data_IF_103618125098
#
_entry.id   IF_103618125098
#
_cell.length_a   1.000
_cell.length_b   1.000
_cell.length_c   1.000
_cell.angle_alpha   90.00
_cell.angle_beta   90.00
_cell.angle_gamma   90.00
#
_symmetry.space_group_name_H-M   'P 1'
#
loop_
_entity.id
_entity.type
_entity.pdbx_description
1 polymer ?
#
# COMPACT_ATOMS: atom_id res chain seq x y z
N UNK A 1 -0.11 39.12 1.54
CA UNK A 1 -1.13 38.49 2.19
C UNK A 1 -0.41 38.78 3.42
N UNK A 2 -0.37 38.97 4.78
CA UNK A 2 0.14 38.91 5.75
C UNK A 2 -0.10 36.96 6.33
N UNK A 3 0.61 36.49 6.29
CA UNK A 3 0.60 34.99 6.92
C UNK A 3 0.24 35.00 8.50
N UNK A 4 -0.94 34.72 8.59
CA UNK A 4 -1.22 34.82 9.89
C UNK A 4 -0.83 33.70 11.03
N UNK A 5 -0.06 33.49 11.78
CA UNK A 5 0.33 32.74 13.04
C UNK A 5 -0.48 31.88 13.24
N UNK A 6 -1.29 30.83 12.94
CA UNK A 6 -1.83 29.77 13.74
C UNK A 6 -1.24 29.56 15.15
N UNK A 7 -2.08 29.99 16.32
CA UNK A 7 -1.91 29.87 17.88
C UNK A 7 -2.07 27.98 17.52
N UNK A 8 -1.63 27.13 18.83
CA UNK A 8 -1.19 26.09 18.84
C UNK A 8 -2.35 25.54 19.89
N UNK A 9 -3.05 26.53 20.35
CA UNK A 9 -4.56 25.80 20.65
C UNK A 9 -5.25 25.50 19.79
N UNK A 10 -5.68 25.69 19.08
CA UNK A 10 -6.63 25.69 17.86
C UNK A 10 -6.79 24.42 17.16
N UNK A 11 -5.46 23.98 17.38
CA UNK A 11 -5.45 22.46 16.93
C UNK A 11 -5.73 21.43 17.39
N UNK A 12 -5.48 21.71 18.62
CA UNK A 12 -5.99 20.27 20.16
C UNK A 12 -7.69 20.69 20.94
N UNK A 13 -8.34 21.48 20.21
CA UNK A 13 -9.19 21.82 20.81
C UNK A 13 -10.48 21.14 20.26
N UNK A 14 -10.27 20.49 19.09
CA UNK A 14 -11.30 19.84 18.37
C UNK A 14 -11.91 18.63 18.84
N UNK A 15 -10.62 17.96 19.92
CA UNK A 15 -11.43 16.30 20.22
C UNK A 15 -11.69 16.34 21.79
N UNK A 16 -13.13 17.47 21.54
CA UNK A 16 -13.56 16.80 23.67
C UNK A 16 -13.83 15.18 23.80
N UNK A 17 -13.70 14.75 24.46
CA UNK A 17 -13.85 13.38 24.66
C UNK A 17 -15.33 12.99 25.09
N UNK A 18 -15.84 11.62 24.22
CA UNK A 18 -17.06 10.79 24.57
C UNK A 18 -16.37 9.96 25.10
N UNK A 19 -16.19 10.14 27.03
CA UNK A 19 -16.22 9.06 27.91
C UNK A 19 -17.40 7.99 27.60
N UNK A 20 -17.81 6.95 26.88
CA UNK A 20 -18.75 5.80 26.86
C UNK A 20 -17.89 5.12 28.19
N UNK A 21 -18.75 5.08 29.44
CA UNK A 21 -18.75 4.56 30.07
C UNK A 21 -20.23 3.06 30.13
N UNK A 22 -19.81 2.08 29.58
CA UNK A 22 -20.09 0.72 29.48
C UNK A 22 -19.64 0.20 30.31
N UNK A 23 -20.91 -0.31 31.38
CA UNK A 23 -21.18 -1.62 32.10
C UNK A 23 -21.00 -2.73 31.33
N UNK A 24 -19.30 -3.94 31.58
CA UNK A 24 -19.41 -4.95 30.54
C UNK A 24 -20.18 -5.80 32.10
N UNK A 25 -21.26 -6.03 31.52
CA UNK A 25 -21.71 -7.70 32.23
C UNK A 25 -20.40 -8.84 31.91
N UNK A 26 -20.31 -9.64 32.65
CA UNK A 26 -19.37 -10.78 32.35
C UNK A 26 -20.05 -11.76 31.99
N UNK A 27 -20.23 -12.40 30.55
CA UNK A 27 -20.62 -13.74 30.09
C UNK A 27 -19.02 -14.73 30.46
N UNK A 28 -19.09 -15.61 30.89
CA UNK A 28 -18.10 -16.42 31.21
C UNK A 28 -18.33 -17.14 30.41
N UNK A 29 -17.74 -17.94 28.76
CA UNK A 29 -17.48 -19.04 27.94
C UNK A 29 -16.25 -19.50 28.64
N UNK A 30 -16.62 -20.92 28.76
CA UNK A 30 -15.42 -22.12 28.78
C UNK A 30 -14.83 -21.67 27.88
N UNK A 31 -13.24 -21.52 28.20
CA UNK A 31 -11.80 -21.76 27.09
C UNK A 31 -11.46 -23.57 27.13
N UNK A 32 -11.69 -23.86 25.92
CA UNK A 32 -10.67 -25.37 25.87
C UNK A 32 -9.41 -24.63 25.63
N UNK A 33 -8.62 -25.64 26.63
CA UNK A 33 -7.06 -24.98 25.96
C UNK A 33 -6.74 -25.19 24.85
N UNK A 34 -6.16 -23.84 24.38
CA UNK A 34 -4.99 -23.77 22.80
C UNK A 34 -3.63 -23.04 23.82
N UNK A 35 -2.56 -24.05 23.72
CA UNK A 35 -1.32 -23.55 24.16
C UNK A 35 -1.46 -22.46 23.53
N UNK A 36 -1.07 -21.20 24.71
CA UNK A 36 -0.51 -20.06 24.52
C UNK A 36 0.93 -19.78 23.49
N UNK A 37 0.88 -19.86 22.20
CA UNK A 37 2.06 -19.12 21.10
C UNK A 37 2.38 -17.86 22.03
N UNK A 38 3.53 -17.61 22.66
CA UNK A 38 3.85 -16.11 22.70
C UNK A 38 3.42 -15.17 21.72
N UNK A 39 2.73 -13.95 22.11
CA UNK A 39 2.90 -13.10 21.44
C UNK A 39 3.36 -12.45 20.47
N UNK A 40 3.74 -12.75 19.29
CA UNK A 40 4.23 -12.14 18.15
C UNK A 40 4.93 -13.03 17.22
N UNK A 41 5.10 -14.39 16.90
CA UNK A 41 6.21 -15.27 16.16
C UNK A 41 4.40 -15.13 14.80
N UNK A 42 5.58 -15.25 13.82
CA UNK A 42 4.21 -15.50 12.47
C UNK A 42 4.26 -17.11 11.99
N UNK A 43 2.73 -17.16 11.68
CA UNK A 43 2.84 -18.50 11.04
C UNK A 43 3.35 -18.79 10.59
N UNK A 44 3.60 -20.62 10.49
CA UNK A 44 4.78 -21.23 9.82
C UNK A 44 4.20 -21.28 8.64
N UNK A 45 5.20 -21.14 7.64
CA UNK A 45 4.84 -21.25 5.85
C UNK A 45 5.06 -22.84 6.19
N UNK A 46 3.49 -23.64 6.08
CA UNK A 46 3.21 -24.59 6.09
C UNK A 46 3.07 -25.71 4.41
N UNK A 47 2.37 -26.49 4.54
CA UNK A 47 2.35 -27.54 3.25
C UNK A 47 0.44 -27.35 3.39
N UNK A 48 -0.21 -26.77 2.84
CA UNK A 48 -1.94 -26.87 2.53
C UNK A 48 -2.27 -26.83 0.65
N UNK A 49 -3.45 -27.21 0.68
CA UNK A 49 -3.86 -26.82 -0.39
C UNK A 49 -5.51 -26.18 0.19
N UNK A 50 -5.39 -25.08 -0.93
CA UNK A 50 -6.68 -24.55 -1.14
C UNK A 50 -7.52 -25.40 -2.17
N UNK A 51 -8.93 -25.93 -1.57
CA UNK A 51 -9.68 -26.74 -2.33
C UNK A 51 -11.15 -26.22 -2.97
N UNK A 52 -11.14 -25.94 -4.38
CA UNK A 52 -12.76 -26.10 -4.70
C UNK A 52 -12.91 -24.57 -5.32
N UNK A 53 -11.98 -23.55 -4.76
CA UNK A 53 -11.88 -22.43 -5.14
C UNK A 53 -12.47 -21.73 -6.72
N UNK A 54 -13.24 -20.54 -7.09
CA UNK A 54 -13.59 -19.84 -8.06
C UNK A 54 -11.86 -19.51 -8.38
N UNK A 55 -11.10 -19.82 -9.18
CA UNK A 55 -9.92 -19.28 -9.05
C UNK A 55 -9.51 -17.98 -10.24
N UNK A 56 -9.10 -17.40 -10.23
CA UNK A 56 -8.50 -15.96 -11.11
C UNK A 56 -7.07 -15.82 -10.89
N UNK A 57 -6.28 -16.54 -11.78
CA UNK A 57 -4.86 -16.97 -11.51
C UNK A 57 -3.61 -15.41 -11.88
N UNK A 58 -4.36 -14.49 -12.39
CA UNK A 58 -3.78 -13.27 -13.41
C UNK A 58 -2.29 -14.10 -14.10
N UNK A 59 -2.74 -14.89 -14.40
CA UNK A 59 -1.66 -15.37 -15.29
C UNK A 59 -2.13 -16.05 -16.84
N UNK A 60 -1.95 -15.58 -17.72
CA UNK A 60 -2.66 -16.09 -19.11
C UNK A 60 -2.27 -17.54 -19.52
N UNK A 61 -1.06 -18.39 -19.13
CA UNK A 61 -0.43 -19.83 -19.05
C UNK A 61 -1.20 -20.46 -18.26
N UNK A 62 -1.49 -20.12 -16.82
CA UNK A 62 -2.14 -20.96 -16.21
C UNK A 62 -3.87 -21.00 -15.99
N UNK A 63 -4.00 -19.52 -16.53
CA UNK A 63 -5.69 -19.83 -16.86
C UNK A 63 -7.04 -19.55 -15.54
N UNK A 64 -7.67 -19.08 -16.23
CA UNK A 64 -8.66 -19.12 -14.89
C UNK A 64 -9.47 -20.38 -14.68
N UNK A 65 -10.30 -20.88 -13.21
CA UNK A 65 -11.19 -21.87 -13.24
C UNK A 65 -12.37 -21.28 -12.20
N UNK A 66 -13.01 -21.76 -12.86
CA UNK A 66 -14.72 -21.94 -12.31
C UNK A 66 -14.64 -22.81 -11.08
N UNK A 67 -13.88 -24.00 -10.80
CA UNK A 67 -13.59 -24.72 -9.50
C UNK A 67 -12.30 -25.07 -10.03
N UNK A 68 -11.67 -24.86 -8.68
CA UNK A 68 -9.89 -25.59 -8.65
C UNK A 68 -9.40 -25.32 -7.57
N UNK A 69 -7.90 -26.02 -7.53
CA UNK A 69 -7.41 -26.13 -6.20
C UNK A 69 -5.89 -25.67 -6.60
N UNK A 70 -5.58 -25.12 -5.91
CA UNK A 70 -4.10 -24.52 -5.86
C UNK A 70 -3.45 -25.25 -4.42
N UNK A 71 -2.05 -25.97 -4.45
CA UNK A 71 -1.28 -26.54 -3.92
C UNK A 71 0.04 -25.66 -3.36
N UNK A 72 0.03 -25.30 -1.82
CA UNK A 72 1.41 -24.82 -1.48
C UNK A 72 1.89 -25.24 -0.86
N UNK A 73 3.53 -25.25 -0.99
CA UNK A 73 4.00 -25.82 0.23
C UNK A 73 5.43 -25.02 0.37
N UNK A 74 6.15 -24.81 1.22
CA UNK A 74 7.02 -24.02 2.06
C UNK A 74 6.96 -22.56 1.54
N UNK A 75 5.49 -21.75 1.50
CA UNK A 75 5.61 -20.72 0.63
C UNK A 75 5.67 -20.30 -0.38
N UNK A 76 5.88 -21.48 -1.24
CA UNK A 76 5.51 -21.18 -3.06
C UNK A 76 4.62 -21.93 -3.48
N UNK A 77 3.87 -21.77 -4.12
CA UNK A 77 2.66 -22.03 -5.56
C UNK A 77 3.56 -23.13 -6.08
N UNK A 78 3.13 -24.67 -5.62
CA UNK A 78 3.08 -26.13 -6.23
C UNK A 78 2.56 -26.04 -7.37
N UNK A 79 1.38 -26.00 -7.45
CA UNK A 79 0.54 -26.12 -8.49
C UNK A 79 -0.67 -25.74 -8.43
N UNK A 80 -1.49 -25.25 -9.76
CA UNK A 80 -3.13 -24.49 -10.13
C UNK A 80 -3.50 -25.37 -10.71
N UNK A 81 -4.73 -26.18 -10.67
CA UNK A 81 -5.52 -26.90 -11.68
C UNK A 81 -6.86 -27.04 -11.05
N UNK A 82 -7.16 -27.89 -12.12
CA UNK A 82 -8.89 -27.94 -11.61
C UNK A 82 -9.31 -29.31 -10.60
N UNK A 83 -7.94 -30.18 -10.42
CA UNK A 83 -7.74 -31.04 -9.58
C UNK A 83 -6.24 -30.92 -9.49
N UNK A 84 -5.72 -31.10 -7.71
CA UNK A 84 -4.58 -31.19 -7.93
C UNK A 84 -4.37 -32.80 -6.61
N UNK A 85 -3.64 -33.55 -6.85
CA UNK A 85 -3.22 -34.68 -5.48
C UNK A 85 -2.50 -34.30 -5.36
N UNK A 86 -2.71 -34.15 -3.65
CA UNK A 86 -1.71 -33.40 -1.82
C UNK A 86 -2.67 -33.84 -0.90
N UNK A 87 -2.16 -35.11 -0.94
CA UNK A 87 -2.44 -36.05 0.33
C UNK A 87 -2.13 -35.58 1.79
N UNK A 88 -0.60 -35.21 1.16
CA UNK A 88 -0.79 -34.67 2.96
C UNK A 88 -1.14 -33.15 3.14
N UNK A 89 -1.17 -32.71 2.37
CA UNK A 89 -1.48 -31.52 2.69
C UNK A 89 -2.61 -30.94 3.23
N UNK A 90 -2.64 -29.92 4.44
CA UNK A 90 -3.55 -29.44 4.86
C UNK A 90 -4.53 -28.77 4.25
N UNK A 91 -6.17 -29.13 4.56
CA UNK A 91 -6.79 -28.65 3.45
C UNK A 91 -7.69 -27.48 3.91
N UNK A 92 -7.39 -26.48 3.07
CA UNK A 92 -8.20 -25.29 3.32
C UNK A 92 -9.33 -25.00 2.74
N UNK A 93 -10.75 -25.57 2.91
CA UNK A 93 -11.79 -25.68 2.39
C UNK A 93 -12.03 -24.40 1.49
N UNK A 94 -12.49 -23.44 0.29
CA UNK A 94 -12.37 -22.60 -0.65
C UNK A 94 -13.62 -22.86 -1.72
N UNK A 95 -14.37 -23.92 -0.86
CA UNK A 95 -15.97 -23.91 -1.73
C UNK A 95 -16.87 -22.40 -1.91
N UNK A 96 -17.21 -21.43 -2.47
CA UNK A 96 -18.22 -20.78 -2.48
C UNK A 96 -17.00 -19.19 -2.02
N UNK A 97 -15.79 -19.23 -2.62
CA UNK A 97 -14.64 -18.59 -2.11
C UNK A 97 -13.96 -18.36 -3.77
N UNK A 98 -13.95 -17.10 -3.90
CA UNK A 98 -12.78 -16.50 -5.24
C UNK A 98 -10.99 -16.84 -4.52
N UNK A 99 -10.58 -17.48 -4.83
CA UNK A 99 -9.07 -17.46 -4.69
C UNK A 99 -8.35 -16.91 -6.15
N UNK A 100 -7.62 -15.76 -5.70
CA UNK A 100 -6.89 -14.87 -6.45
C UNK A 100 -5.51 -14.52 -5.48
N UNK A 101 -4.35 -13.57 -6.56
CA UNK A 101 -3.30 -12.80 -5.81
C UNK A 101 -3.74 -11.80 -4.79
N UNK A 102 -3.13 -11.76 -3.62
CA UNK A 102 -3.36 -10.51 -2.88
C UNK A 102 -3.42 -9.09 -3.60
N UNK A 103 -3.48 -8.11 -3.06
CA UNK A 103 -3.49 -6.85 -3.61
C UNK A 103 -2.07 -6.28 -2.89
N UNK A 104 -1.61 -5.60 -4.04
CA UNK A 104 -0.24 -5.16 -4.15
C UNK A 104 -0.37 -2.89 -3.84
N UNK A 105 -0.35 -2.80 -2.60
CA UNK A 105 -0.25 -1.13 -2.89
C UNK A 105 0.96 -0.88 -3.52
N UNK A 106 1.36 0.17 -3.82
CA UNK A 106 2.60 0.55 -4.99
C UNK A 106 2.94 1.93 -4.00
N UNK A 107 1.86 2.27 -3.05
CA UNK A 107 2.09 3.90 -2.82
C UNK A 107 1.22 4.31 -1.48
N UNK A 108 1.94 4.15 -0.56
CA UNK A 108 1.52 4.36 0.55
C UNK A 108 1.91 5.09 2.15
N UNK A 109 1.65 6.18 2.71
CA UNK A 109 2.33 6.82 4.00
C UNK A 109 1.94 6.58 5.33
N UNK A 110 2.50 4.97 5.65
CA UNK A 110 2.02 4.62 6.35
C UNK A 110 2.34 5.31 7.92
N UNK A 111 3.14 6.02 7.64
CA UNK A 111 3.90 6.83 9.15
C UNK A 111 2.43 7.67 9.99
N UNK A 112 1.65 7.90 9.07
CA UNK A 112 0.62 8.70 9.17
C UNK A 112 -0.51 8.18 9.47
N UNK A 113 -0.95 6.81 9.51
CA UNK A 113 -1.92 5.95 10.01
C UNK A 113 -2.63 6.59 11.10
N UNK A 114 -1.79 6.76 12.32
CA UNK A 114 -2.39 6.73 13.61
C UNK A 114 -2.64 8.66 13.70
N UNK A 115 -2.61 9.53 12.56
CA UNK A 115 -2.92 10.53 12.69
C UNK A 115 -4.25 10.72 12.11
N UNK A 116 -5.02 9.93 11.98
CA UNK A 116 -6.46 9.64 11.61
C UNK A 116 -7.64 10.57 12.24
N UNK A 117 -7.31 10.91 13.52
CA UNK A 117 -8.20 11.31 14.30
C UNK A 117 -7.57 13.10 14.25
N UNK A 118 -6.51 13.61 13.55
CA UNK A 118 -6.12 14.70 13.49
C UNK A 118 -6.42 14.83 12.07
N UNK A 119 -6.21 14.41 11.16
CA UNK A 119 -6.60 14.78 9.79
C UNK A 119 -8.36 15.41 9.20
N UNK A 120 -8.76 16.08 8.82
CA UNK A 120 -10.34 16.52 8.28
C UNK A 120 -9.71 16.89 6.62
N UNK A 121 -10.69 16.25 6.11
CA UNK A 121 -11.17 16.67 4.48
C UNK A 121 -12.04 18.48 4.28
N UNK A 122 -12.85 18.64 5.11
CA UNK A 122 -13.45 19.90 5.67
C UNK A 122 -12.72 21.00 6.14
N UNK A 123 -11.60 20.45 7.58
CA UNK A 123 -10.89 21.83 7.56
C UNK A 123 -9.78 21.79 7.50
N UNK A 124 -9.58 23.01 6.70
CA UNK A 124 -8.10 23.00 5.97
C UNK A 124 -6.98 23.37 7.07
N UNK A 125 -7.49 23.55 7.92
CA UNK A 125 -6.12 23.87 9.18
C UNK A 125 -5.88 22.26 9.21
N UNK A 126 -6.64 21.52 9.33
CA UNK A 126 -6.71 19.61 9.90
C UNK A 126 -6.48 19.27 8.44
N UNK A 127 -6.00 19.81 7.44
CA UNK A 127 -5.32 18.61 5.93
C UNK A 127 -3.91 18.57 6.28
N UNK A 128 -3.54 17.90 5.57
CA UNK A 128 -2.62 16.36 5.45
C UNK A 128 -1.15 17.52 5.58
N UNK A 129 -0.74 18.24 4.60
CA UNK A 129 0.29 19.17 5.29
C UNK A 129 0.18 19.84 6.37
N UNK A 130 -0.92 20.52 7.05
CA UNK A 130 -0.97 21.30 8.06
C UNK A 130 -0.59 20.23 9.32
N UNK A 131 -1.25 19.21 9.17
CA UNK A 131 -0.76 18.31 10.46
C UNK A 131 0.38 17.73 10.37
N UNK A 132 1.26 16.77 9.02
CA UNK A 132 2.16 16.32 9.26
C UNK A 132 3.34 17.25 9.12
N UNK A 133 3.43 18.58 8.72
CA UNK A 133 4.22 19.43 9.33
C UNK A 133 4.40 20.19 10.45
N UNK A 134 3.56 19.94 11.70
CA UNK A 134 3.29 20.34 12.65
C UNK A 134 3.92 19.28 13.71
N UNK A 135 3.15 17.90 13.57
CA UNK A 135 3.69 16.92 14.30
C UNK A 135 4.77 15.84 13.98
N UNK A 136 5.01 15.59 12.97
CA UNK A 136 6.08 14.81 12.13
C UNK A 136 7.56 14.68 13.20
N UNK A 137 8.30 16.58 13.26
CA UNK A 137 9.27 16.49 14.03
C UNK A 137 9.14 15.93 15.57
N UNK A 138 7.78 15.70 16.16
CA UNK A 138 8.03 14.90 17.44
C UNK A 138 7.49 13.51 17.56
N UNK A 139 7.29 12.95 16.53
CA UNK A 139 7.45 11.55 16.40
C UNK A 139 9.02 10.63 16.99
N UNK A 140 8.83 9.70 17.53
CA UNK A 140 9.39 8.79 17.67
C UNK A 140 9.61 7.65 16.93
N UNK A 141 11.11 6.86 16.85
CA UNK A 141 11.47 5.60 16.55
C UNK A 141 9.57 4.25 17.30
N UNK A 142 9.26 4.48 18.08
CA UNK A 142 8.20 3.93 18.24
C UNK A 142 6.49 4.25 17.97
N UNK A 143 6.61 5.45 17.74
CA UNK A 143 5.39 6.30 17.08
C UNK A 143 5.29 5.80 15.76
N UNK A 144 6.73 5.61 14.85
CA UNK A 144 6.75 5.45 13.81
C UNK A 144 6.32 3.67 13.65
N UNK A 145 6.63 2.88 14.53
CA UNK A 145 6.33 1.50 14.44
C UNK A 145 4.73 1.21 14.84
N UNK A 146 4.03 1.87 15.81
CA UNK A 146 3.19 2.03 15.85
C UNK A 146 2.03 2.43 14.79
N UNK A 147 2.55 3.50 14.17
CA UNK A 147 1.75 3.80 13.06
C UNK A 147 1.75 2.67 11.73
N UNK A 148 3.30 2.30 11.97
CA UNK A 148 3.11 1.22 10.59
C UNK A 148 2.15 0.21 10.96
N UNK A 149 2.22 -0.46 11.74
CA UNK A 149 2.02 -1.68 12.59
C UNK A 149 0.40 -1.55 12.49
N UNK A 150 -0.54 -0.47 12.62
CA UNK A 150 -1.92 -0.07 12.36
C UNK A 150 -1.89 -0.03 10.97
N UNK A 151 -1.61 0.56 10.09
CA UNK A 151 -1.84 0.40 8.63
C UNK A 151 -1.41 -0.62 8.23
N UNK A 152 -0.44 -1.21 8.58
CA UNK A 152 -0.33 -2.76 7.75
C UNK A 152 -1.82 -3.73 8.44
N UNK A 153 -1.85 -3.44 9.78
CA UNK A 153 -3.48 -4.70 9.85
C UNK A 153 -4.12 -4.13 9.42
N UNK A 154 -4.58 -2.97 9.07
CA UNK A 154 -5.64 -2.80 8.30
C UNK A 154 -5.31 -3.25 6.70
N UNK A 155 -4.29 -3.08 5.73
CA UNK A 155 -4.23 -3.44 4.65
C UNK A 155 -4.28 -5.35 4.77
N UNK A 156 -4.00 -5.75 5.73
CA UNK A 156 -3.64 -7.54 5.73
C UNK A 156 -5.78 -7.33 6.09
N UNK A 157 -6.26 -6.57 6.86
CA UNK A 157 -7.87 -7.12 6.89
C UNK A 157 -7.99 -6.79 5.16
N UNK A 158 -7.46 -5.96 4.48
CA UNK A 158 -8.41 -5.55 3.32
C UNK A 158 -8.18 -6.24 2.17
N UNK A 159 -7.10 -7.45 3.21
CA UNK A 159 -6.70 -8.41 1.35
C UNK A 159 -5.39 -8.30 0.60
N UNK A 160 -4.51 -6.79 1.20
CA UNK A 160 -3.41 -6.44 0.49
C UNK A 160 -2.06 -7.83 1.27
N UNK A 161 -1.57 -8.17 0.32
CA UNK A 161 -0.19 -9.08 0.68
C UNK A 161 0.81 -8.45 0.39
N UNK A 162 1.06 -7.47 -0.25
CA UNK A 162 2.38 -6.80 -0.33
C UNK A 162 2.13 -5.07 -0.25
N UNK A 163 2.77 -4.65 0.46
CA UNK A 163 2.60 -2.76 0.77
C UNK A 163 3.77 -2.18 -0.12
N UNK A 164 4.02 -1.33 -0.54
CA UNK A 164 4.89 0.40 -1.04
C UNK A 164 4.88 1.00 0.31
N UNK A 165 5.60 1.25 1.47
CA UNK A 165 5.59 2.42 2.23
C UNK A 165 6.86 3.18 1.94
N UNK A 166 5.95 4.34 1.69
CA UNK A 166 6.64 5.07 1.24
C UNK A 166 7.33 6.37 2.83
N UNK A 167 8.41 5.92 2.73
CA UNK A 167 8.45 6.22 4.36
C UNK A 167 9.61 7.77 4.39
N UNK A 168 8.68 9.00 4.00
CA UNK A 168 9.57 9.58 4.41
C UNK A 168 8.96 10.22 6.15
N UNK A 169 9.65 11.00 6.37
CA UNK A 169 9.57 11.75 8.09
C UNK A 169 10.80 11.27 8.54
N UNK A 170 11.58 10.39 8.07
CA UNK A 170 12.74 9.21 8.41
C UNK A 170 14.07 10.47 9.07
N UNK A 171 14.09 10.66 10.39
CA UNK A 171 14.82 12.14 10.87
C UNK A 171 15.90 11.15 11.25
N UNK A 172 16.53 9.65 11.26
CA UNK A 172 17.34 9.07 11.90
C UNK A 172 17.07 7.59 11.65
N UNK A 173 18.48 6.59 11.06
CA UNK A 173 18.48 5.39 11.02
C UNK A 173 17.44 4.83 11.78
N UNK A 174 17.19 4.79 13.60
CA UNK A 174 16.17 4.47 14.56
C UNK A 174 14.67 4.26 13.72
N UNK A 175 14.50 5.58 13.02
CA UNK A 175 13.38 5.43 12.54
C UNK A 175 12.86 4.75 11.30
N UNK A 176 13.79 4.59 10.47
CA UNK A 176 13.49 3.58 9.54
C UNK A 176 13.67 2.19 10.14
N UNK A 177 14.91 1.96 11.00
CA UNK A 177 14.48 0.29 11.68
C UNK A 177 13.46 0.27 12.28
N UNK A 178 12.88 0.85 12.78
CA UNK A 178 11.39 0.95 13.89
C UNK A 178 9.76 0.46 12.68
N UNK A 179 10.16 1.00 11.27
CA UNK A 179 9.13 1.22 10.46
C UNK A 179 9.72 -0.52 10.16
N UNK A 180 10.93 -0.78 9.17
CA UNK A 180 11.40 -1.88 8.81
C UNK A 180 11.03 -2.85 9.74
N UNK A 181 10.80 -2.90 10.95
CA UNK A 181 10.78 -4.16 12.29
C UNK A 181 9.24 -4.42 12.14
N UNK A 182 8.48 -3.33 12.27
CA UNK A 182 7.05 -3.34 11.88
C UNK A 182 6.62 -4.02 10.61
N UNK A 183 6.93 -3.72 9.60
CA UNK A 183 7.09 -4.07 8.57
C UNK A 183 7.30 -5.40 8.18
N UNK A 184 8.20 -6.29 9.16
CA UNK A 184 8.82 -7.67 9.53
C UNK A 184 8.02 -8.35 9.93
N UNK A 185 7.50 -7.47 11.34
CA UNK A 185 6.87 -8.05 12.20
C UNK A 185 5.42 -8.56 11.90
N UNK A 186 4.72 -7.78 10.86
CA UNK A 186 3.50 -8.29 10.79
C UNK A 186 3.30 -9.25 9.63
N UNK A 187 4.44 -9.55 9.11
CA UNK A 187 4.63 -11.06 7.94
C UNK A 187 4.18 -10.34 6.66
N UNK A 188 4.00 -9.38 6.06
CA UNK A 188 3.31 -8.86 4.62
C UNK A 188 4.57 -8.38 4.00
N UNK A 189 4.74 -8.84 2.64
CA UNK A 189 5.46 -8.07 1.72
C UNK A 189 5.80 -6.70 1.36
N UNK A 190 6.97 -6.22 1.57
CA UNK A 190 6.76 -4.84 1.19
C UNK A 190 8.22 -4.13 0.14
N UNK A 191 7.77 -2.77 0.00
CA UNK A 191 9.06 -2.17 -0.18
C UNK A 191 9.92 -1.03 0.72
N UNK A 192 10.22 -1.15 1.22
CA UNK A 192 10.60 0.22 2.04
C UNK A 192 10.92 1.38 1.42
N UNK A 193 10.73 2.55 1.14
CA UNK A 193 11.49 3.91 0.18
C UNK A 193 11.52 4.74 1.31
N UNK A 194 13.14 4.71 1.24
CA UNK A 194 13.89 5.35 2.63
C UNK A 194 13.64 7.42 1.93
N UNK A 195 12.49 8.00 2.71
CA UNK A 195 12.64 9.51 2.58
C UNK A 195 13.02 10.61 3.61
N UNK A 196 13.63 11.66 3.21
CA UNK A 196 13.61 12.78 4.22
C UNK A 196 12.67 13.17 5.10
N UNK A 197 13.25 13.52 6.22
CA UNK A 197 11.87 14.14 7.03
C UNK A 197 11.10 15.15 6.31
N UNK A 198 9.81 15.46 7.13
CA UNK A 198 9.13 16.56 6.74
C UNK A 198 9.62 17.68 6.54
N UNK A 199 9.77 18.09 6.04
CA UNK A 199 10.28 19.65 5.42
C UNK A 199 11.62 20.11 5.65
N UNK A 200 12.00 18.94 5.35
CA UNK A 200 13.56 18.52 5.13
C UNK A 200 14.41 19.96 4.36
N UNK A 201 15.47 20.89 4.81
CA UNK A 201 15.97 21.80 3.67
C UNK A 201 16.27 21.20 2.13
N UNK A 202 15.61 21.82 1.82
CA UNK A 202 15.58 21.51 0.01
C UNK A 202 17.28 22.15 -0.71
N UNK A 203 18.69 22.27 -0.07
CA UNK A 203 19.20 22.65 -0.35
C UNK A 203 20.45 21.38 0.01
N UNK A 204 19.93 20.81 1.03
CA UNK A 204 21.04 19.38 1.62
C UNK A 204 20.48 18.29 0.87
N UNK A 205 21.61 17.42 0.42
CA UNK A 205 21.00 15.80 0.31
C UNK A 205 20.62 14.99 1.21
N UNK A 206 19.43 14.37 0.86
CA UNK A 206 19.13 13.08 1.47
C UNK A 206 20.14 12.20 2.14
N UNK A 207 20.20 11.83 3.36
CA UNK A 207 20.61 11.00 4.43
C UNK A 207 20.77 9.55 3.40
N UNK A 208 22.19 9.47 2.95
CA UNK A 208 22.86 8.49 1.65
C UNK A 208 23.65 7.61 2.79
N UNK A 209 24.45 8.32 4.13
CA UNK A 209 25.10 7.33 4.82
C UNK A 209 23.77 6.36 5.62
N UNK A 210 23.21 6.77 5.95
CA UNK A 210 21.90 5.94 7.23
C UNK A 210 21.25 5.12 5.95
N UNK A 211 20.91 5.59 4.75
CA UNK A 211 20.76 4.53 3.55
C UNK A 211 20.91 3.16 3.63
N UNK A 212 22.49 3.78 3.18
CA UNK A 212 23.47 2.57 3.20
C UNK A 212 23.91 2.20 4.25
N UNK A 213 23.29 2.70 5.67
CA UNK A 213 23.35 2.13 6.63
C UNK A 213 22.12 0.93 6.97
N UNK A 214 21.13 1.34 7.03
CA UNK A 214 19.75 0.35 6.83
C UNK A 214 19.99 -0.96 5.49
N UNK A 215 20.51 -0.59 4.36
CA UNK A 215 20.75 -1.43 3.30
C UNK A 215 21.80 -2.49 4.00
N UNK A 216 22.61 -2.13 4.69
CA UNK A 216 23.89 -3.11 5.11
C UNK A 216 22.32 -4.31 6.38
N UNK A 217 21.88 -3.53 7.03
CA UNK A 217 21.79 -3.46 8.33
C UNK A 217 20.45 -5.05 7.79
N UNK A 218 19.51 -4.26 6.82
CA UNK A 218 18.37 -5.04 6.34
C UNK A 218 18.09 -6.09 4.88
N UNK A 219 19.39 -5.97 4.08
CA UNK A 219 19.91 -6.74 3.28
C UNK A 219 21.40 -7.32 3.37
N UNK A 220 21.14 -8.87 2.86
CA UNK A 220 19.98 -9.63 2.14
C UNK A 220 19.10 -9.89 3.41
N UNK A 221 17.81 -10.24 2.94
CA UNK A 221 16.86 -11.03 3.94
C UNK A 221 16.01 -12.06 3.40
N UNK A 222 15.09 -12.30 3.59
CA UNK A 222 14.28 -14.01 3.38
C UNK A 222 13.62 -13.07 1.65
N UNK A 223 13.43 -11.66 1.45
CA UNK A 223 12.98 -11.56 0.07
C UNK A 223 11.79 -11.00 0.40
N UNK A 224 11.26 -11.15 1.61
CA UNK A 224 9.86 -10.17 2.10
C UNK A 224 9.77 -8.37 2.02
N UNK A 225 10.88 -8.07 2.47
CA UNK A 225 11.14 -6.77 2.42
C UNK A 225 12.16 -6.38 1.58
N UNK A 226 11.99 -5.00 0.72
CA UNK A 226 12.91 -4.21 -0.38
C UNK A 226 13.26 -3.30 0.06
N UNK A 227 13.75 -2.63 -0.40
CA UNK A 227 14.39 -1.07 -0.38
C UNK A 227 14.34 -0.20 -1.96
N UNK A 228 13.92 1.05 -1.48
CA UNK A 228 13.96 2.47 -2.68
C UNK A 228 14.02 3.81 -1.66
N UNK A 229 13.97 4.66 -2.69
CA UNK A 229 14.12 6.03 -1.84
C UNK A 229 12.91 6.61 -2.11
N UNK A 230 12.38 7.28 -1.22
CA UNK A 230 11.16 8.39 -1.71
C UNK A 230 11.51 10.06 -1.56
N UNK A 231 11.78 9.72 -3.11
CA UNK A 231 12.65 11.48 -3.65
C UNK A 231 11.64 12.25 -2.92
N UNK A 232 12.06 13.88 -2.89
CA UNK A 232 11.44 14.75 -2.82
C UNK A 232 11.14 15.55 -4.23
N UNK A 233 10.09 16.36 -4.33
CA UNK A 233 9.64 16.70 -5.85
C UNK A 233 11.14 17.57 -6.41
N UNK A 234 10.79 16.86 -7.58
CA UNK A 234 11.90 17.63 -8.39
C UNK A 234 11.67 19.27 -9.07
N UNK A 235 12.21 20.34 -9.09
CA UNK A 235 11.45 21.79 -9.45
C UNK A 235 12.77 22.29 -10.16
N UNK A 236 12.12 23.20 -11.33
CA UNK A 236 13.54 24.64 -12.00
C UNK A 236 13.61 25.55 -10.88
N UNK A 237 14.40 26.12 -10.87
CA UNK A 237 14.91 27.06 -10.32
C UNK A 237 14.03 28.50 -9.70
N UNK A 238 13.06 28.20 -10.56
CA UNK A 238 11.61 29.09 -10.33
C UNK A 238 10.68 28.51 -9.48
N UNK A 239 10.64 27.34 -8.83
CA UNK A 239 9.71 26.76 -8.69
C UNK A 239 10.49 25.33 -7.14
N UNK A 240 11.13 26.59 -6.47
CA UNK A 240 11.65 25.48 -5.53
C UNK A 240 10.99 26.02 -3.95
N UNK A 241 9.37 26.30 -4.32
CA UNK A 241 8.95 27.01 -3.74
C UNK A 241 7.94 26.22 -3.03
N UNK A 242 8.47 24.94 -2.32
CA UNK A 242 7.23 24.14 -1.80
C UNK A 242 8.20 22.65 -1.46
N UNK A 243 9.60 22.68 -1.04
CA UNK A 243 10.39 21.33 -0.51
C UNK A 243 10.78 20.83 -1.97
N UNK A 244 10.64 21.74 -3.17
CA UNK A 244 11.23 20.94 -4.60
C UNK A 244 12.48 20.92 -4.08
N UNK A 245 13.40 19.63 -4.97
CA UNK A 245 14.88 20.20 -4.72
C UNK A 245 15.46 20.39 -6.12
N UNK A 246 16.25 21.06 -6.24
CA UNK A 246 17.32 21.31 -8.09
C UNK A 246 17.44 19.90 -8.66
N UNK A 247 17.41 20.10 -9.85
CA UNK A 247 17.98 19.22 -10.55
C UNK A 247 19.26 18.74 -10.24
N UNK A 248 20.36 19.55 -9.93
CA UNK A 248 21.49 18.77 -9.41
C UNK A 248 21.62 18.48 -8.08
N UNK A 249 20.56 18.38 -7.03
CA UNK A 249 20.22 17.87 -6.10
C UNK A 249 19.60 16.49 -6.36
N UNK A 250 18.80 16.58 -7.48
CA UNK A 250 17.80 15.14 -7.90
C UNK A 250 19.31 14.56 -8.72
N UNK A 251 19.83 14.74 -9.04
CA UNK A 251 21.12 13.86 -9.36
C UNK A 251 22.23 13.27 -8.22
N UNK A 252 22.34 14.10 -7.22
CA UNK A 252 23.08 13.75 -6.09
C UNK A 252 22.16 12.69 -5.37
N UNK A 253 20.77 13.11 -5.00
CA UNK A 253 20.03 11.92 -3.99
C UNK A 253 19.69 10.50 -4.81
N UNK A 254 19.98 10.55 -6.05
CA UNK A 254 18.82 9.76 -7.11
C UNK A 254 20.45 9.02 -7.77
N UNK A 255 21.25 9.72 -7.93
CA UNK A 255 22.76 8.90 -8.43
C UNK A 255 23.02 7.96 -6.92
N UNK A 256 22.87 8.93 -5.82
CA UNK A 256 23.68 7.93 -4.29
C UNK A 256 22.82 6.55 -4.61
N UNK A 257 21.46 6.41 -4.67
CA UNK A 257 20.50 5.55 -4.49
C UNK A 257 20.54 4.49 -5.70
N UNK A 258 21.16 4.84 -7.30
CA UNK A 258 21.42 3.87 -7.71
C UNK A 258 22.46 3.67 -7.96
N UNK A 259 24.06 4.12 -6.93
CA UNK A 259 24.77 3.41 -6.81
C UNK A 259 24.97 2.40 -5.72
N UNK A 260 23.68 2.59 -4.94
CA UNK A 260 23.54 1.47 -4.13
C UNK A 260 22.07 0.08 -4.49
N UNK A 261 21.83 0.66 -6.16
CA UNK A 261 20.97 0.14 -6.62
C UNK A 261 19.39 0.42 -5.89
N UNK A 262 19.20 0.61 -6.05
CA UNK A 262 17.58 1.34 -5.55
C UNK A 262 17.00 1.73 -5.99
N UNK A 263 15.29 1.13 -6.42
CA UNK A 263 14.85 2.19 -7.51
C UNK A 263 14.43 3.52 -6.63
N UNK A 264 13.56 4.36 -7.26
CA UNK A 264 13.13 5.54 -7.02
C UNK A 264 11.74 5.81 -7.19
N UNK A 265 11.08 6.42 -5.95
CA UNK A 265 9.72 7.00 -6.21
C UNK A 265 9.44 8.33 -5.48
N UNK A 266 8.73 9.31 -6.68
CA UNK A 266 8.53 10.31 -6.40
C UNK A 266 7.04 11.10 -6.84
N UNK A 267 6.53 11.82 -5.75
CA UNK A 267 4.86 12.35 -6.44
C UNK A 267 5.70 13.70 -7.53
N UNK A 268 4.02 13.64 -8.28
CA UNK A 268 4.27 14.59 -9.30
C UNK A 268 2.80 15.24 -8.87
N UNK A 269 2.37 15.39 -8.17
CA UNK A 269 1.36 16.63 -7.64
C UNK A 269 1.31 18.08 -8.17
N UNK A 270 0.20 18.90 -8.69
CA UNK A 270 0.82 19.68 -9.51
C UNK A 270 1.01 19.84 -10.62
N UNK A 271 2.35 20.86 -11.11
CA UNK A 271 2.64 20.91 -12.29
C UNK A 271 3.41 19.55 -12.46
N UNK A 272 3.50 19.58 -14.05
CA UNK A 272 3.89 18.05 -14.27
C UNK A 272 5.36 17.94 -14.30
N UNK A 273 6.44 17.44 -13.61
CA UNK A 273 7.79 17.74 -14.11
C UNK A 273 8.28 16.79 -15.11
N UNK A 274 8.00 16.16 -15.37
CA UNK A 274 8.42 14.78 -16.68
C UNK A 274 9.34 15.18 -17.65
N UNK A 275 8.71 17.09 -18.44
CA UNK A 275 9.64 17.36 -19.11
C UNK A 275 11.23 17.35 -18.74
N UNK A 276 10.92 17.93 -17.44
CA UNK A 276 12.47 18.31 -16.66
C UNK A 276 13.28 17.55 -16.41
N UNK A 277 12.21 16.51 -15.91
CA UNK A 277 13.09 14.88 -16.00
C UNK A 277 13.84 14.19 -17.07
N UNK A 278 13.33 14.23 -17.89
CA UNK A 278 13.64 14.00 -19.14
C UNK A 278 15.03 14.64 -19.52
N UNK A 279 15.02 16.00 -19.87
CA UNK A 279 15.82 16.89 -19.72
C UNK A 279 17.34 16.66 -19.25
N UNK A 280 17.09 16.33 -18.02
CA UNK A 280 17.94 15.90 -16.85
C UNK A 280 18.69 14.91 -16.92
N UNK A 281 17.96 13.71 -17.44
CA UNK A 281 18.45 12.43 -17.88
C UNK A 281 18.12 11.76 -16.53
N UNK A 282 17.07 11.64 -16.09
CA UNK A 282 16.94 11.49 -14.28
C UNK A 282 15.50 10.25 -14.82
N UNK A 283 15.00 10.17 -15.85
CA UNK A 283 13.72 9.22 -16.12
C UNK A 283 14.73 7.95 -16.40
N UNK A 284 13.93 7.09 -15.97
CA UNK A 284 14.17 5.43 -16.05
C UNK A 284 13.46 4.21 -15.81
N UNK A 285 13.81 3.10 -16.29
CA UNK A 285 13.00 1.96 -15.46
C UNK A 285 13.29 1.75 -13.74
N UNK A 286 13.82 2.38 -13.33
CA UNK A 286 14.01 2.57 -11.93
C UNK A 286 13.10 2.92 -11.15
N UNK A 287 12.34 3.93 -11.82
CA UNK A 287 11.41 4.97 -11.49
C UNK A 287 10.73 5.00 -11.32
N UNK A 288 9.51 5.37 -10.80
CA UNK A 288 8.08 5.48 -10.28
C UNK A 288 7.92 6.68 -10.07
N UNK A 289 6.74 7.03 -10.84
CA UNK A 289 6.12 8.17 -10.50
C UNK A 289 4.52 8.16 -9.90
N UNK A 290 4.20 8.89 -9.08
CA UNK A 290 2.73 8.76 -8.11
C UNK A 290 2.08 10.05 -8.67
N UNK A 291 0.78 9.91 -8.60
CA UNK A 291 -0.65 10.83 -9.03
C UNK A 291 -0.68 11.25 -10.08
N UNK A 292 -1.13 10.40 -11.24
CA UNK A 292 -0.52 10.95 -13.02
C UNK A 292 -1.99 11.78 -13.32
N UNK A 293 -1.82 12.96 -12.48
CA UNK A 293 -3.02 13.84 -12.82
C UNK A 293 -3.42 14.89 -14.10
N UNK A 294 -1.83 15.21 -14.04
CA UNK A 294 -1.60 16.26 -15.77
C UNK A 294 -0.41 15.84 -16.05
N UNK A 295 -0.57 14.79 -17.26
CA UNK A 295 0.19 14.61 -18.07
C UNK A 295 0.15 14.59 -19.38
N UNK A 296 0.83 15.03 -20.56
CA UNK A 296 0.22 15.57 -21.91
C UNK A 296 0.54 13.89 -22.42
N UNK A 297 0.04 13.71 -23.76
CA UNK A 297 0.83 12.98 -24.80
C UNK A 297 2.30 12.52 -25.09
N UNK A 298 2.61 13.69 -25.34
CA UNK A 298 4.10 13.72 -25.24
C UNK A 298 4.72 13.09 -24.28
N UNK A 299 4.91 13.33 -23.04
CA UNK A 299 4.93 12.83 -21.46
C UNK A 299 4.75 11.50 -21.92
N UNK A 300 3.54 11.29 -22.04
CA UNK A 300 3.04 9.15 -21.62
C UNK A 300 4.39 8.64 -22.70
N UNK A 301 4.46 9.61 -24.03
CA UNK A 301 5.59 8.70 -24.67
C UNK A 301 6.76 8.45 -24.40
N UNK A 302 7.39 10.20 -23.45
CA UNK A 302 8.44 9.39 -22.79
C UNK A 302 8.31 8.54 -21.61
N UNK A 303 7.46 8.12 -20.62
CA UNK A 303 7.31 7.46 -19.59
C UNK A 303 7.32 6.40 -20.12
N UNK A 304 6.82 5.96 -21.29
CA UNK A 304 6.99 4.46 -22.17
C UNK A 304 8.40 4.38 -22.83
N UNK A 305 8.30 5.26 -23.23
CA UNK A 305 10.16 4.66 -23.89
C UNK A 305 11.37 4.87 -22.81
N UNK A 306 10.90 5.72 -21.57
CA UNK A 306 11.76 4.96 -20.53
C UNK A 306 11.71 4.19 -19.73
N UNK A 307 10.60 3.63 -19.93
CA UNK A 307 10.04 2.10 -19.00
C UNK A 307 9.58 2.85 -17.62
N UNK A 308 9.30 3.75 -17.09
CA UNK A 308 8.87 4.76 -16.05
C UNK A 308 7.36 4.43 -16.00
N UNK A 309 7.39 3.74 -14.40
CA UNK A 309 6.10 3.83 -14.06
C UNK A 309 5.15 4.19 -13.44
N UNK A 310 3.51 4.37 -13.47
CA UNK A 310 2.35 5.41 -12.76
C UNK A 310 2.23 4.46 -11.78
N UNK A 311 1.71 5.13 -10.32
CA UNK A 311 0.71 4.90 -9.37
C UNK A 311 0.29 5.66 -9.29
N UNK A 312 -1.53 5.14 -9.18
CA UNK A 312 -2.40 6.16 -8.65
C UNK A 312 -3.52 6.27 -7.85
N UNK A 313 -3.61 6.84 -6.89
CA UNK A 313 -4.26 6.45 -5.65
C UNK A 313 -6.00 7.32 -6.04
N UNK A 314 -6.82 6.36 -6.31
CA UNK A 314 -8.04 7.07 -7.11
C UNK A 314 -8.72 8.12 -6.15
N UNK A 315 -9.18 7.37 -4.71
CA UNK A 315 -9.59 7.97 -3.23
C UNK A 315 -8.91 9.28 -3.23
N UNK A 316 -7.99 9.05 -2.70
CA UNK A 316 -7.21 10.11 -2.33
C UNK A 316 -7.01 11.47 -3.25
N UNK A 317 -6.57 10.81 -4.88
CA UNK A 317 -6.62 11.77 -5.94
C UNK A 317 -7.75 12.79 -6.40
N UNK A 318 -9.01 12.24 -6.08
CA UNK A 318 -10.74 12.58 -6.32
C UNK A 318 -10.57 13.54 -5.20
N UNK A 319 -10.11 13.51 -3.80
CA UNK A 319 -10.25 14.50 -2.97
C UNK A 319 -9.32 15.59 -3.22
N UNK A 320 -8.73 16.05 -4.23
CA UNK A 320 -7.93 17.31 -4.13
C UNK A 320 -8.93 17.57 -5.74
N UNK A 321 -8.29 19.21 -5.46
CA UNK A 321 -9.43 20.33 -6.00
C UNK A 321 -8.89 20.14 -7.49
N UNK A 322 -9.68 20.59 -8.60
CA UNK A 322 -9.88 20.39 -9.81
C UNK A 322 -8.74 21.04 -10.77
N UNK A 323 -8.27 22.07 -9.91
CA UNK A 323 -6.48 22.72 -10.67
C UNK A 323 -5.58 21.65 -10.55
N UNK A 324 -5.74 20.63 -9.70
CA UNK A 324 -4.81 19.38 -9.43
C UNK A 324 -4.54 18.76 -10.81
N UNK A 325 -6.22 18.67 -11.54
CA UNK A 325 -5.81 17.67 -12.54
C UNK A 325 -6.94 16.55 -12.56
N UNK A 326 -6.82 15.71 -13.16
CA UNK A 326 -7.86 14.36 -13.37
C UNK A 326 -7.05 13.26 -13.04
N UNK A 327 -7.55 12.13 -13.07
CA UNK A 327 -7.18 10.81 -12.79
C UNK A 327 -6.96 10.62 -14.54
N UNK A 328 -6.03 10.15 -15.22
CA UNK A 328 -5.55 10.12 -16.71
C UNK A 328 -5.28 8.23 -16.71
N UNK A 329 -5.75 7.58 -16.01
CA UNK A 329 -5.85 5.84 -16.30
C UNK A 329 -5.75 5.64 -17.86
N UNK A 330 -6.82 6.25 -18.33
CA UNK A 330 -7.68 5.60 -19.47
C UNK A 330 -6.39 6.33 -20.22
N UNK A 331 -5.82 7.32 -20.31
CA UNK A 331 -4.94 8.09 -21.06
C UNK A 331 -3.34 7.28 -20.81
N UNK A 332 -3.02 6.87 -19.63
CA UNK A 332 -2.28 6.07 -19.19
C UNK A 332 -1.61 4.79 -20.05
N UNK A 333 -3.02 3.82 -20.13
CA UNK A 333 -3.40 2.61 -20.66
C UNK A 333 -3.24 2.48 -21.95
N UNK A 334 -3.71 3.83 -23.00
CA UNK A 334 -3.93 3.50 -24.23
C UNK A 334 -2.66 3.88 -24.84
N UNK A 335 -1.77 4.66 -23.90
CA UNK A 335 -0.16 4.69 -24.46
C UNK A 335 0.07 3.95 -24.10
N UNK A 336 0.14 3.01 -23.56
CA UNK A 336 0.75 1.54 -22.72
C UNK A 336 1.88 1.96 -21.76
N UNK A 337 1.72 3.18 -21.13
CA UNK A 337 2.56 3.41 -19.86
C UNK A 337 1.96 2.68 -18.55
N UNK A 338 3.49 1.76 -18.03
CA UNK A 338 3.21 0.91 -16.58
C UNK A 338 2.14 1.71 -15.80
N UNK A 339 0.94 0.98 -15.78
CA UNK A 339 0.35 1.61 -14.50
C UNK A 339 -0.33 1.01 -13.39
N UNK A 340 -0.24 1.30 -12.02
CA UNK A 340 -0.77 0.22 -10.35
C UNK A 340 -1.66 1.18 -9.97
N UNK A 341 -1.72 0.51 -8.62
CA UNK A 341 -3.03 0.77 -7.86
C UNK A 341 -2.05 1.02 -6.38
N UNK A 342 -2.59 1.88 -5.69
CA UNK A 342 -2.65 2.16 -4.48
C UNK A 342 -3.56 2.85 -3.78
N UNK A 343 -3.30 3.11 -1.87
CA UNK A 343 -3.87 3.84 -0.77
C UNK A 343 -3.38 5.42 -0.93
N UNK A 344 -2.07 5.32 -0.73
CA UNK A 344 -1.60 6.81 -0.33
C UNK A 344 -1.87 7.27 1.03
N UNK A 345 -2.87 7.31 1.56
CA UNK A 345 -3.04 7.63 2.86
C UNK A 345 -4.14 6.46 3.61
N UNK A 346 -4.38 6.61 4.79
CA UNK A 346 -5.51 6.64 5.58
C UNK A 346 -6.02 7.30 6.70
N UNK A 347 -5.93 8.66 5.89
CA UNK A 347 -6.09 9.77 7.03
C UNK A 347 -7.54 10.17 7.34
N UNK A 348 -7.78 10.25 5.81
CA UNK A 348 -9.32 10.22 5.71
C UNK A 348 -10.16 9.37 5.16
N UNK A 349 -9.89 8.37 4.56
CA UNK A 349 -10.35 7.13 4.15
C UNK A 349 -9.58 5.60 4.63
N UNK A 350 -10.43 4.64 4.34
CA UNK A 350 -9.84 3.48 4.81
C UNK A 350 -9.26 2.62 3.81
N UNK A 351 -8.40 1.81 4.23
CA UNK A 351 -7.99 0.43 3.17
C UNK A 351 -8.98 -0.16 2.61
N UNK A 352 -9.59 0.04 1.15
CA UNK A 352 -10.61 -0.96 -0.07
C UNK A 352 -10.15 -0.56 -1.28
N UNK A 353 -9.53 -2.03 -1.19
CA UNK A 353 -8.80 -1.91 -3.07
C UNK A 353 -10.40 -2.27 -3.78
N UNK A 354 -11.43 -2.95 -3.13
CA UNK A 354 -12.57 -3.08 -3.85
C UNK A 354 -13.39 -1.56 -4.34
N UNK A 355 -13.23 -0.62 -3.62
CA UNK A 355 -13.41 0.60 -3.71
C UNK A 355 -12.92 1.68 -4.46
N UNK A 356 -11.24 1.11 -4.41
CA UNK A 356 -10.95 1.85 -5.76
C UNK A 356 -11.08 1.54 -7.04
N UNK A 357 -10.70 0.09 -6.98
CA UNK A 357 -11.36 -0.70 -8.72
C UNK A 357 -12.67 0.28 -8.80
N UNK A 358 -14.04 -0.06 -8.58
CA UNK A 358 -15.36 0.40 -8.07
C UNK A 358 -15.42 1.91 -8.87
N UNK A 359 -14.47 2.92 -8.45
CA UNK A 359 -14.31 4.14 -8.20
C UNK A 359 -13.30 4.37 -9.70
N UNK A 360 -12.15 3.96 -9.61
CA UNK A 360 -11.33 3.89 -11.13
C UNK A 360 -12.40 3.69 -12.08
N UNK A 361 -13.40 2.19 -12.09
CA UNK A 361 -14.30 1.84 -13.43
C UNK A 361 -15.16 2.86 -13.54
N UNK A 362 -16.08 3.38 -12.67
CA UNK A 362 -17.32 4.25 -12.64
C UNK A 362 -16.79 5.76 -13.09
N UNK A 363 -15.80 6.25 -12.90
CA UNK A 363 -15.16 7.09 -13.15
C UNK A 363 -14.62 7.61 -14.90
N UNK A 364 -13.65 5.83 -15.27
CA UNK A 364 -13.60 5.62 -16.38
C UNK A 364 -14.59 5.94 -17.24
N UNK A 365 -16.01 5.04 -17.25
CA UNK A 365 -17.21 4.86 -17.62
C UNK A 365 -17.49 6.75 -17.73
N UNK A 366 -17.46 7.05 -17.22
CA UNK A 366 -17.87 8.78 -17.09
C UNK A 366 -17.23 9.43 -18.15
N UNK A 367 -16.10 9.82 -17.93
CA UNK A 367 -14.84 10.50 -18.65
C UNK A 367 -14.86 9.91 -20.49
N UNK A 368 -14.74 8.93 -20.62
CA UNK A 368 -14.50 8.02 -22.10
C UNK A 368 -15.20 7.33 -22.50
N UNK A 369 -16.49 6.85 -21.90
CA UNK A 369 -17.49 5.85 -22.38
C UNK A 369 -16.70 4.44 -22.53
N UNK A 370 -17.08 4.27 -24.07
CA UNK A 370 -16.48 3.05 -24.30
C UNK A 370 -15.62 3.09 -25.32
N UNK A 371 -15.25 4.08 -25.36
CA UNK A 371 -13.96 4.40 -26.54
C UNK A 371 -12.83 4.08 -26.15
N UNK A 372 -12.67 3.31 -24.74
CA UNK A 372 -11.11 2.84 -24.56
C UNK A 372 -12.02 1.46 -23.30
N UNK A 373 -11.71 0.40 -23.66
CA UNK A 373 -12.61 -0.53 -22.72
C UNK A 373 -11.38 -0.57 -21.76
N UNK A 374 -12.21 -0.47 -20.53
CA UNK A 374 -12.00 -0.78 -18.93
C UNK A 374 -12.24 -2.34 -18.66
N UNK A 375 -12.00 -3.18 -18.49
CA UNK A 375 -12.74 -4.36 -17.94
C UNK A 375 -12.76 -4.50 -16.47
N UNK A 376 -13.55 -4.98 -15.91
CA UNK A 376 -13.35 -5.70 -14.31
C UNK A 376 -11.91 -6.85 -13.92
N UNK A 377 -11.59 -7.37 -15.16
CA UNK A 377 -10.31 -8.07 -14.98
C UNK A 377 -9.10 -7.42 -15.21
N UNK A 378 -9.21 -6.39 -16.09
CA UNK A 378 -8.70 -5.42 -16.21
C UNK A 378 -7.59 -4.72 -14.96
N UNK A 379 -8.96 -3.98 -13.98
CA UNK A 379 -8.85 -3.51 -12.84
C UNK A 379 -8.03 -4.00 -11.67
N UNK A 380 -8.60 -5.66 -11.88
CA UNK A 380 -8.51 -6.96 -10.66
C UNK A 380 -6.29 -6.44 -10.90
N UNK A 381 -6.43 -7.02 -12.30
CA UNK A 381 -4.79 -6.66 -12.38
C UNK A 381 -4.26 -5.82 -12.23
N UNK A 382 -4.48 -4.42 -12.26
CA UNK A 382 -3.87 -3.16 -11.46
C UNK A 382 -3.72 -3.16 -10.20
N UNK A 383 -4.55 -3.84 -9.47
CA UNK A 383 -4.52 -3.63 -8.04
C UNK A 383 -3.62 -5.22 -7.65
N UNK A 384 -3.05 -6.23 -8.54
CA UNK A 384 -2.34 -7.45 -8.37
C UNK A 384 -0.91 -7.37 -8.93
N UNK A 385 -1.20 -8.11 -10.45
CA UNK A 385 0.10 -8.47 -11.34
C UNK A 385 0.67 -6.81 -11.55
N UNK A 386 -0.07 -6.12 -12.10
CA UNK A 386 0.48 -4.73 -12.26
C UNK A 386 1.43 -3.99 -11.29
N UNK A 387 0.66 -4.28 -10.13
CA UNK A 387 1.92 -3.67 -8.95
C UNK A 387 2.37 -4.57 -8.33
N UNK A 388 2.51 -5.64 -8.95
CA UNK A 388 3.98 -6.62 -8.86
C UNK A 388 5.26 -5.96 -9.83
N UNK A 389 4.58 -5.56 -11.10
CA UNK A 389 5.33 -5.14 -12.55
C UNK A 389 6.20 -3.92 -11.82
N UNK A 390 5.41 -2.90 -11.04
CA UNK A 390 5.61 -1.63 -10.96
C UNK A 390 6.70 -1.86 -10.15
N UNK A 391 6.69 -2.44 -8.89
CA UNK A 391 7.70 -3.00 -7.86
C UNK A 391 8.55 -3.66 -7.95
N UNK A 392 8.84 -4.15 -9.60
CA UNK A 392 9.86 -4.90 -9.68
C UNK A 392 10.23 -6.16 -8.89
N UNK A 393 8.95 -7.22 -8.66
CA UNK A 393 8.36 -8.16 -8.02
C UNK A 393 7.63 -8.78 -8.15
N UNK A 394 7.22 -9.14 -10.30
CA UNK A 394 6.36 -9.69 -10.85
C UNK A 394 6.52 -11.08 -10.85
N UNK A 395 7.98 -11.63 -10.95
CA UNK A 395 8.75 -12.65 -10.94
C UNK A 395 8.78 -13.63 -9.94
N UNK A 396 7.66 -12.76 -8.67
CA UNK A 396 7.84 -13.25 -7.40
C UNK A 396 6.58 -13.17 -6.51
N UNK A 397 5.42 -12.68 -7.39
CA UNK A 397 3.98 -12.74 -6.75
C UNK A 397 3.30 -11.87 -7.78
N UNK A 398 2.59 -11.31 -7.80
CA UNK A 398 1.43 -11.30 -8.28
C UNK A 398 0.16 -11.52 -9.48
N UNK A 399 0.53 -13.05 -9.18
CA UNK A 399 -0.37 -13.58 -10.15
C UNK A 399 -0.21 -15.62 -9.28
N UNK A 400 -1.32 -16.40 -9.14
CA UNK A 400 -1.09 -18.15 -9.22
C UNK A 400 -0.59 -18.57 -10.02
N UNK A 401 0.32 -18.30 -10.18
CA UNK A 401 2.01 -19.15 -11.33
C UNK A 401 2.50 -20.08 -10.14
N UNK A 402 2.65 -21.42 -10.60
CA UNK A 402 3.59 -22.17 -9.98
C UNK A 402 5.07 -21.83 -9.69
N UNK A 403 5.66 -22.24 -9.24
CA UNK A 403 7.06 -21.58 -8.32
C UNK A 403 6.94 -20.02 -7.92
N UNK A 404 5.72 -19.16 -7.94
CA UNK A 404 5.69 -18.21 -7.16
C UNK A 404 5.71 -18.06 -5.80
N UNK A 405 5.54 -17.40 -4.95
CA UNK A 405 5.25 -17.12 -4.04
C UNK A 405 4.15 -16.96 -3.37
N UNK A 406 3.34 -17.41 -2.49
CA UNK A 406 1.70 -17.77 -2.20
C UNK A 406 1.35 -16.33 -1.69
N UNK A 407 1.45 -15.58 -2.63
CA UNK A 407 0.59 -13.82 -2.03
C UNK A 407 -1.18 -14.09 -2.26
N UNK A 408 -1.29 -14.51 -1.62
CA UNK A 408 -3.25 -14.84 -2.06
C UNK A 408 -4.25 -14.35 -1.14
N UNK A 409 -5.70 -14.59 -1.37
CA UNK A 409 -6.50 -13.82 -0.45
C UNK A 409 -7.61 -15.26 -1.35
N UNK A 410 -8.36 -14.99 -0.89
CA UNK A 410 -10.17 -15.72 -0.48
C UNK A 410 -11.14 -15.00 -0.24
N UNK A 411 -12.10 -14.44 -1.09
CA UNK A 411 -13.01 -13.77 -0.67
C UNK A 411 -13.89 -14.73 -0.79
N UNK A 412 -15.14 -14.33 0.06
CA UNK A 412 -16.25 -15.47 0.37
C UNK A 412 -17.27 -14.06 -1.05
N UNK A 413 -17.99 -15.53 -1.19
CA UNK A 413 -19.09 -15.25 -2.50
C UNK A 413 -20.75 -15.16 -2.27
N UNK A 414 -20.89 -16.19 -0.83
CA UNK A 414 -21.72 -16.03 -0.60
C UNK A 414 -22.27 -15.26 0.68
N UNK A 415 -21.92 -13.99 0.69
CA UNK A 415 -22.11 -13.39 1.66
C UNK A 415 -23.21 -12.54 0.81
N UNK A 416 -24.61 -11.72 1.68
CA UNK A 416 -25.46 -10.88 0.92
C UNK A 416 -25.24 -9.84 -0.31
N UNK A 417 -24.26 -9.44 0.10
CA UNK A 417 -24.00 -8.47 -0.76
C UNK A 417 -23.07 -8.66 -2.45
N UNK A 418 -22.61 -10.32 -2.14
CA UNK A 418 -22.01 -10.68 -3.42
C UNK A 418 -22.73 -12.06 -3.74
N UNK A 419 -23.68 -12.36 -3.53
CA UNK A 419 -24.70 -13.73 -3.92
C UNK A 419 -26.07 -12.42 -4.63
N UNK A 420 -26.78 -13.25 -5.79
CA UNK A 420 -26.23 -14.28 -6.50
C UNK A 420 -25.32 -13.66 -7.71
N UNK A 421 -23.87 -14.67 -7.61
CA UNK A 421 -22.44 -13.99 -9.12
C UNK A 421 -22.42 -14.50 -9.98
N UNK A 422 -22.32 -13.90 -10.89
CA UNK A 422 -22.46 -14.66 -12.64
C UNK A 422 -20.94 -14.83 -12.78
N UNK A 423 -20.70 -13.10 -13.19
CA UNK A 423 -18.97 -13.04 -13.20
C UNK A 423 -18.05 -12.81 -11.42
N UNK A 424 -17.31 -13.72 -11.70
CA UNK A 424 -16.39 -13.19 -10.36
C UNK A 424 -15.35 -12.07 -10.57
N UNK A 425 -14.67 -11.44 -11.53
CA UNK A 425 -14.35 -9.80 -11.65
C UNK A 425 -15.09 -9.01 -11.57
N UNK A 426 -16.60 -8.93 -12.56
CA UNK A 426 -17.33 -8.24 -12.31
C UNK A 426 -18.22 -7.69 -10.41
N UNK A 427 -18.17 -9.13 -9.95
CA UNK A 427 -18.32 -9.10 -8.42
C UNK A 427 -17.82 -8.80 -7.64
N UNK A 428 -15.89 -8.67 -7.87
CA UNK A 428 -14.87 -8.61 -7.29
C UNK A 428 -15.14 -6.79 -7.23
N UNK A 429 -15.20 -6.36 -7.96
CA UNK A 429 -14.86 -4.65 -8.58
C UNK A 429 -16.62 -4.14 -8.17
N UNK A 430 -17.83 -4.47 -8.75
CA UNK A 430 -18.70 -3.86 -8.64
C UNK A 430 -19.46 -3.98 -6.97
N UNK A 431 -19.41 -5.43 -6.05
CA UNK A 431 -20.43 -6.09 -5.24
C UNK A 431 -19.15 -6.47 -3.79
N UNK A 432 -17.65 -6.37 -4.25
CA UNK A 432 -17.37 -6.97 -3.06
C UNK A 432 -16.45 -5.63 -1.86
N UNK A 433 -16.66 -5.97 -1.08
CA UNK A 433 -15.48 -5.32 0.20
C UNK A 433 -14.56 -6.03 0.89
N UNK A 434 -14.02 -4.90 1.77
CA UNK A 434 -12.98 -5.87 2.52
C UNK A 434 -13.70 -6.68 4.02
N UNK A 435 -14.78 -6.97 3.91
CA UNK A 435 -15.70 -7.63 5.00
C UNK A 435 -15.80 -8.72 4.03
N UNK A 436 -15.38 -8.98 2.92
CA UNK A 436 -15.54 -10.21 2.18
C UNK A 436 -14.11 -11.07 2.10
N UNK A 437 -13.14 -10.68 2.39
CA UNK A 437 -12.39 -11.30 2.76
C UNK A 437 -12.01 -11.79 3.67
N UNK A 438 -12.01 -13.52 3.09
CA UNK A 438 -11.63 -14.52 4.49
C UNK A 438 -10.82 -14.92 4.86
N UNK A 439 -10.02 -15.27 3.77
CA UNK A 439 -8.24 -15.85 4.25
C UNK A 439 -7.44 -14.92 3.87
N UNK A 440 -6.18 -14.64 4.42
CA UNK A 440 -5.30 -13.86 3.57
C UNK A 440 -3.72 -14.56 3.86
N UNK A 441 -3.20 -15.21 3.00
CA UNK A 441 -1.80 -15.71 2.71
C UNK A 441 -0.65 -14.21 2.43
N UNK A 442 0.31 -14.65 2.89
CA UNK A 442 1.35 -13.98 2.56
C UNK A 442 2.67 -14.54 2.46
N UNK A 443 3.37 -14.94 1.41
CA UNK A 443 4.52 -16.12 1.59
C UNK A 443 4.28 -17.10 2.19
N UNK A 444 3.12 -17.67 2.11
CA UNK A 444 2.95 -19.11 2.08
C UNK A 444 1.99 -18.83 3.89
N UNK A 445 1.87 -17.95 4.11
CA UNK A 445 1.68 -18.27 5.13
C UNK A 445 0.44 -17.67 5.93
N UNK A 446 -0.38 -18.30 6.30
CA UNK A 446 -1.62 -17.92 6.81
C UNK A 446 -2.19 -16.26 7.91
N UNK A 447 -2.19 -15.82 7.59
CA UNK A 447 -1.88 -14.21 8.35
C UNK A 447 -3.51 -14.09 8.83
N UNK A 448 -4.54 -14.55 8.09
CA UNK A 448 -5.96 -13.95 8.35
C UNK A 448 -6.95 -15.35 7.67
N UNK A 449 -7.52 -16.17 8.58
CA UNK A 449 -8.26 -16.85 8.44
C UNK A 449 -10.08 -16.74 9.09
N UNK A 450 -10.81 -16.89 8.17
CA UNK A 450 -11.90 -16.71 8.64
C UNK A 450 -12.51 -15.36 8.95
N UNK A 451 -11.66 -14.08 8.47
CA UNK A 451 -11.87 -12.48 8.83
C UNK A 451 -11.03 -12.34 10.25
N UNK A 452 -10.42 -13.44 10.76
CA UNK A 452 -9.46 -13.03 11.87
C UNK A 452 -8.14 -13.36 11.76
N UNK A 453 -7.13 -12.36 12.24
CA UNK A 453 -6.20 -12.82 12.42
C UNK A 453 -5.24 -13.63 13.50
N UNK A 454 -4.81 -14.64 12.55
CA UNK A 454 -3.62 -15.75 13.13
C UNK A 454 -2.73 -15.71 14.52
N UNK A 455 -2.18 -14.60 14.05
CA UNK A 455 -0.88 -14.27 14.95
C UNK A 455 -0.89 -12.76 15.52
N UNK A 456 -1.58 -12.49 15.10
CA UNK A 456 -1.74 -10.77 15.41
C UNK A 456 -2.77 -10.51 16.24
N UNK A 457 -2.92 -10.11 17.65
CA UNK A 457 -3.57 -9.67 18.55
C UNK A 457 -4.12 -7.96 18.11
N UNK A 458 -5.33 -8.07 17.27
CA UNK A 458 -6.30 -6.81 17.03
C UNK A 458 -6.22 -5.91 18.30
N UNK A 459 -6.45 -6.19 19.41
CA UNK A 459 -6.60 -5.25 20.48
C UNK A 459 -4.92 -4.37 21.19
N UNK A 460 -4.29 -5.42 20.69
CA UNK A 460 -2.92 -5.03 20.91
C UNK A 460 -2.51 -3.82 20.08
N UNK A 461 -2.59 -3.85 18.68
CA UNK A 461 -2.21 -3.06 17.78
C UNK A 461 -3.37 -1.44 17.83
N UNK A 462 -4.46 -1.93 18.10
CA UNK A 462 -5.25 -0.40 18.78
C UNK A 462 -4.53 0.20 19.85
N UNK A 463 -4.48 -0.59 21.01
CA UNK A 463 -3.85 0.07 22.02
C UNK A 463 -2.56 0.89 21.89
N UNK A 464 -1.70 -0.06 21.21
CA UNK A 464 -0.28 0.65 21.30
C UNK A 464 -0.39 2.25 20.06
N UNK A 465 -1.17 2.05 18.98
CA UNK A 465 -1.64 3.01 18.02
C UNK A 465 -2.25 4.32 18.91
N UNK A 466 -2.97 4.07 19.76
CA UNK A 466 -3.55 5.08 20.92
C UNK A 466 -2.69 5.86 21.31
N UNK A 467 -2.38 5.09 22.15
CA UNK A 467 -1.14 5.28 23.16
C UNK A 467 0.15 6.08 22.54
N UNK A 468 0.63 5.33 21.13
CA UNK A 468 1.58 6.67 20.76
C UNK A 468 0.90 7.81 20.07
N UNK A 469 -0.59 7.95 19.56
CA UNK A 469 -1.21 9.17 18.56
C UNK A 469 -1.43 10.20 20.35
N UNK A 470 -1.95 9.47 21.63
CA UNK A 470 -1.78 10.64 22.72
C UNK A 470 -0.30 11.01 23.21
N UNK A 471 0.46 10.39 22.90
CA UNK A 471 1.56 10.45 23.43
C UNK A 471 2.53 11.69 22.77
N UNK A 472 2.44 11.22 21.55
CA UNK A 472 2.59 12.51 20.17
C UNK A 472 1.86 13.75 20.47
N UNK A 473 0.61 13.56 20.50
CA UNK A 473 -0.36 14.88 20.70
C UNK A 473 0.30 15.97 21.96
N UNK A 474 0.81 14.83 23.11
CA UNK A 474 0.96 15.46 23.99
C UNK A 474 2.89 16.34 24.02
N UNK A 475 3.25 15.45 23.63
CA UNK A 475 4.91 16.38 23.18
C UNK A 475 4.69 17.79 22.29
N UNK A 476 3.96 17.08 21.43
CA UNK A 476 3.15 18.27 20.53
C UNK A 476 2.72 19.61 21.25
N UNK A 477 2.36 19.69 22.35
CA UNK A 477 1.66 20.80 23.28
C UNK A 477 0.39 20.60 22.91
#
# INVERSE_FOLDING_TARGET
MKAQSISRRTLLKGASALAVTGALSSLSCAQTGGSSAGAGALPARGEFIIRGATILSMDAAVGDFARGDVHVRDGAIVAVAKEVAAPSAIVIDAVGMICMPGFIDTHWHLWTSMLRPMLSTDDVNRGYFQVTNALGRFFTPRDHYASVRLGLAEALSAGATTVHNWAHNIATSDHADAELRAMRDMGLRGRFSYGPVQGAPNDQPMDLAGLAKIKQQWMPNDDMLTLGIASRNVGDSTNLLRGNISVDMAHKDWGGARALGLPITMHTSGQSPIMLLEKAGLLGPDVQLVHPLLTTAAERDILKARGVSYSTSPVGESQRPASAGVIQLAELLESGVKASMSIDLTGTYNVDFFQCMRFLYSLHRHRVGARVPLTAKRLVQLATLDGAVDLGIAQRTGSLTPGKRADMILVRTGDINMAPMADPYEALVNLAQPRNVDTVIADGRVLQRAGRFTALDHAEVLREAIEAGNALRARAG
#
